data_IF_273601960770
#
_entry.id   IF_273601960770
#
_cell.length_a   1.000
_cell.length_b   1.000
_cell.length_c   1.000
_cell.angle_alpha   90.00
_cell.angle_beta   90.00
_cell.angle_gamma   90.00
#
_symmetry.space_group_name_H-M   'P 1'
#
loop_
_entity.id
_entity.type
_entity.pdbx_description
1 polymer ?
#
# COMPACT_ATOMS: atom_id res chain seq x y z
N UNK A 1 -4.47 28.73 -9.92
CA UNK A 1 -3.34 27.02 -10.27
C UNK A 1 -3.23 27.13 -11.07
N UNK A 2 -2.00 26.40 -11.20
CA UNK A 2 -1.21 25.92 -12.19
C UNK A 2 -2.47 25.21 -12.80
N UNK A 3 -1.76 24.63 -14.20
CA UNK A 3 -2.34 23.61 -14.98
C UNK A 3 -2.59 22.13 -14.79
N UNK A 4 -1.23 21.95 -14.09
CA UNK A 4 -1.37 20.55 -14.07
C UNK A 4 -2.18 20.12 -12.50
N UNK A 5 -2.16 21.03 -11.82
CA UNK A 5 -3.23 21.14 -9.95
C UNK A 5 -4.53 20.82 -11.01
N UNK A 6 -5.14 21.84 -11.73
CA UNK A 6 -6.41 21.66 -12.42
C UNK A 6 -6.94 20.59 -12.95
N UNK A 7 -5.79 19.71 -13.76
CA UNK A 7 -6.03 18.53 -14.47
C UNK A 7 -5.74 17.78 -13.54
N UNK A 8 -4.60 17.14 -12.26
CA UNK A 8 -4.94 16.32 -11.67
C UNK A 8 -6.66 16.38 -10.82
N UNK A 9 -7.12 17.45 -10.11
CA UNK A 9 -8.26 17.68 -10.03
C UNK A 9 -9.41 17.29 -10.77
N UNK A 10 -9.63 17.62 -11.83
CA UNK A 10 -10.25 16.84 -12.78
C UNK A 10 -10.52 15.30 -13.36
N UNK A 11 -9.26 14.80 -12.96
CA UNK A 11 -8.78 13.47 -12.99
C UNK A 11 -9.46 12.76 -11.91
N UNK A 12 -9.32 13.02 -10.57
CA UNK A 12 -10.30 12.70 -9.43
C UNK A 12 -11.73 13.22 -9.73
N UNK A 13 -11.98 13.91 -9.97
CA UNK A 13 -13.57 13.82 -9.89
C UNK A 13 -13.98 12.35 -11.23
N UNK A 14 -13.13 12.41 -12.14
CA UNK A 14 -13.55 11.60 -12.94
C UNK A 14 -13.29 9.77 -12.45
N UNK A 15 -12.40 10.38 -11.84
CA UNK A 15 -12.18 8.82 -10.71
C UNK A 15 -13.19 8.81 -10.13
N UNK A 16 -13.83 9.44 -9.39
CA UNK A 16 -14.93 9.40 -8.22
C UNK A 16 -16.05 9.08 -9.21
N UNK A 17 -16.42 9.34 -10.15
CA UNK A 17 -17.42 9.72 -11.53
C UNK A 17 -17.73 8.12 -11.86
N UNK A 18 -16.78 7.76 -12.02
CA UNK A 18 -16.44 6.08 -12.73
C UNK A 18 -16.29 4.94 -11.91
N UNK A 19 -16.24 5.37 -10.41
CA UNK A 19 -15.87 4.63 -9.52
C UNK A 19 -14.62 3.65 -9.76
N UNK A 20 -13.85 4.59 -10.51
CA UNK A 20 -12.35 3.83 -11.01
C UNK A 20 -11.12 4.45 -9.29
N UNK A 21 -10.45 3.24 -9.00
CA UNK A 21 -9.45 3.61 -8.03
C UNK A 21 -8.20 4.05 -8.22
N UNK A 22 -7.57 4.77 -7.33
CA UNK A 22 -6.39 5.81 -8.14
C UNK A 22 -5.36 5.10 -7.62
N UNK A 23 -4.12 5.24 -8.36
CA UNK A 23 -2.66 4.28 -7.51
C UNK A 23 -1.45 5.78 -8.01
N UNK A 24 -1.50 5.53 -6.30
CA UNK A 24 -0.21 7.08 -6.29
C UNK A 24 1.01 6.31 -6.17
N UNK A 25 1.82 6.50 -7.08
CA UNK A 25 3.53 6.64 -6.34
C UNK A 25 3.57 7.30 -5.15
N UNK A 26 4.12 6.89 -3.91
CA UNK A 26 5.02 7.72 -3.14
C UNK A 26 6.28 6.84 -2.21
N UNK A 27 6.63 7.76 -1.37
CA UNK A 27 7.86 7.67 -1.28
C UNK A 27 8.92 7.63 -2.24
N UNK A 28 9.86 6.57 -2.32
CA UNK A 28 11.06 6.11 -2.94
C UNK A 28 10.83 6.02 -4.31
N UNK A 29 11.70 6.95 -5.08
CA UNK A 29 11.45 7.07 -6.79
C UNK A 29 12.86 6.03 -6.72
N UNK A 30 12.83 5.06 -8.03
CA UNK A 30 13.69 4.45 -8.83
C UNK A 30 14.67 5.51 -9.42
N UNK A 31 16.35 4.86 -9.52
CA UNK A 31 17.06 5.72 -10.18
C UNK A 31 18.31 6.55 -9.68
N UNK A 32 19.24 6.97 -10.21
CA UNK A 32 20.59 7.35 -9.53
C UNK A 32 20.26 8.94 -9.09
N UNK A 33 20.45 9.60 -8.01
CA UNK A 33 20.22 11.04 -7.78
C UNK A 33 18.33 11.17 -7.61
N UNK A 34 17.55 10.62 -7.73
CA UNK A 34 16.63 10.73 -7.44
C UNK A 34 16.76 11.41 -5.25
N UNK A 35 16.37 12.25 -5.30
CA UNK A 35 15.97 12.65 -3.75
C UNK A 35 14.52 12.20 -3.37
N UNK A 36 14.54 12.58 -2.06
CA UNK A 36 12.90 12.30 -1.13
C UNK A 36 12.07 13.62 -1.63
N UNK A 37 12.65 14.33 -1.71
CA UNK A 37 11.76 15.63 -1.61
C UNK A 37 10.88 15.53 -2.34
N UNK A 38 9.47 16.13 -1.59
CA UNK A 38 8.54 16.13 -2.54
C UNK A 38 7.24 14.71 -2.61
N UNK A 39 7.96 13.72 -2.43
CA UNK A 39 7.30 12.61 -2.19
C UNK A 39 6.83 11.90 -0.90
N UNK A 40 6.92 12.71 0.07
CA UNK A 40 6.37 12.43 1.38
C UNK A 40 4.70 12.29 1.46
N UNK A 41 4.25 10.78 2.09
CA UNK A 41 2.56 10.59 1.77
C UNK A 41 2.25 11.86 2.28
N UNK A 42 2.53 12.51 3.63
CA UNK A 42 1.96 13.54 4.30
C UNK A 42 1.65 14.77 3.36
N UNK A 43 2.26 14.93 1.67
CA UNK A 43 1.88 16.09 0.61
C UNK A 43 0.65 15.55 0.11
N UNK A 44 0.07 14.53 0.40
CA UNK A 44 -1.32 13.79 -0.22
C UNK A 44 -2.36 13.94 0.87
N UNK A 45 -2.16 14.51 2.04
CA UNK A 45 -3.56 14.58 2.93
C UNK A 45 -4.34 16.11 2.37
N UNK A 46 -4.41 16.95 1.88
CA UNK A 46 -5.29 17.76 1.08
C UNK A 46 -5.96 17.30 0.03
N UNK A 47 -5.22 16.02 -0.61
CA UNK A 47 -6.25 15.47 -1.33
C UNK A 47 -6.92 13.95 -1.27
N UNK A 48 -6.21 13.71 0.02
CA UNK A 48 -7.40 12.79 0.63
C UNK A 48 -8.52 13.18 1.48
N UNK A 49 -8.42 14.47 1.80
CA UNK A 49 -9.44 15.16 2.77
C UNK A 49 -10.31 15.94 2.15
N UNK A 50 -10.23 16.26 0.06
CA UNK A 50 -11.39 16.89 -0.68
C UNK A 50 -11.50 16.05 -1.40
N UNK A 51 -10.89 14.44 -1.77
CA UNK A 51 -11.33 13.70 -2.55
C UNK A 51 -11.74 12.60 -2.31
N UNK A 52 -12.31 12.75 -1.23
CA UNK A 52 -12.69 11.82 0.01
C UNK A 52 -13.52 10.80 -0.69
N UNK A 53 -14.51 10.54 -1.62
CA UNK A 53 -15.18 9.32 -2.64
C UNK A 53 -14.21 8.59 -3.49
N UNK A 54 -12.84 9.01 -3.49
CA UNK A 54 -11.98 8.81 -4.43
C UNK A 54 -10.85 7.54 -3.71
N UNK A 55 -10.79 6.34 -3.99
CA UNK A 55 -10.21 4.96 -3.37
C UNK A 55 -8.76 5.50 -3.65
N UNK A 56 -7.70 5.55 -2.65
CA UNK A 56 -6.20 5.59 -3.15
C UNK A 56 -5.36 4.30 -2.82
N UNK A 57 -4.82 4.12 -3.57
CA UNK A 57 -3.98 2.81 -3.61
C UNK A 57 -2.28 3.74 -3.51
N UNK A 58 -1.91 3.67 -2.53
CA UNK A 58 -0.41 4.30 -2.29
C UNK A 58 0.51 3.44 -1.87
N UNK A 59 1.42 3.29 -3.04
CA UNK A 59 2.42 2.70 -3.56
C UNK A 59 3.88 2.15 -2.62
N UNK A 60 4.39 1.30 -2.71
CA UNK A 60 5.87 1.17 -1.95
C UNK A 60 6.21 1.60 -0.27
N UNK A 61 5.08 0.61 0.43
CA UNK A 61 4.82 1.48 1.64
C UNK A 61 5.17 2.94 1.96
N UNK A 62 5.27 4.29 0.83
CA UNK A 62 6.05 5.61 1.44
C UNK A 62 7.33 5.59 1.75
N UNK A 63 7.81 4.24 1.65
CA UNK A 63 9.28 4.25 1.74
C UNK A 63 10.07 5.33 1.83
N UNK A 64 10.68 6.26 2.68
CA UNK A 64 10.84 6.00 4.13
C UNK A 64 9.76 6.51 5.20
N UNK A 65 8.16 6.42 4.90
CA UNK A 65 7.55 7.17 5.90
C UNK A 65 6.34 6.03 6.22
N UNK A 66 6.87 4.69 6.05
CA UNK A 66 5.67 3.89 6.57
C UNK A 66 5.10 3.86 7.42
N UNK A 67 6.07 4.38 8.45
CA UNK A 67 4.77 4.52 9.45
C UNK A 67 3.80 5.83 9.66
N UNK A 68 4.14 6.63 9.17
CA UNK A 68 3.41 8.06 8.93
C UNK A 68 2.21 7.34 7.60
N UNK A 69 2.55 6.46 6.58
CA UNK A 69 1.53 6.05 5.97
C UNK A 69 0.65 5.38 6.55
N UNK A 70 0.87 4.24 8.22
CA UNK A 70 -0.29 3.60 8.53
C UNK A 70 -0.76 4.59 9.08
N UNK A 71 -0.57 5.56 10.41
CA UNK A 71 -1.40 6.44 10.51
C UNK A 71 -2.50 7.07 9.64
N UNK A 72 -1.71 7.36 8.52
CA UNK A 72 -2.77 8.05 7.76
C UNK A 72 -3.95 7.33 7.20
N UNK A 73 -3.88 5.65 6.84
CA UNK A 73 -4.18 5.26 6.34
C UNK A 73 -5.41 4.16 7.74
N UNK A 74 -4.76 4.82 8.54
CA UNK A 74 -6.18 4.07 10.03
C UNK A 74 -6.90 5.30 9.77
N UNK A 75 -6.31 6.91 10.07
CA UNK A 75 -7.96 7.99 9.97
C UNK A 75 -8.21 8.05 8.53
N UNK A 76 -7.82 7.68 7.36
CA UNK A 76 -8.37 8.10 6.20
C UNK A 76 -9.08 7.20 5.55
N UNK A 77 -10.16 6.87 5.61
CA UNK A 77 -10.67 5.11 5.04
C UNK A 77 -10.47 5.38 3.26
N UNK A 78 -10.52 6.08 2.87
CA UNK A 78 -10.16 6.38 1.18
C UNK A 78 -8.53 6.13 1.12
N UNK A 79 -7.65 5.59 2.19
CA UNK A 79 -6.51 5.71 1.37
C UNK A 79 -6.18 4.29 2.38
N UNK A 80 -5.18 3.15 1.69
CA UNK A 80 -4.93 1.80 1.24
C UNK A 80 -4.08 2.12 1.16
N UNK A 81 -2.78 1.60 2.04
CA UNK A 81 -1.34 1.20 1.86
C UNK A 81 -1.13 -0.15 0.89
N UNK A 82 0.22 0.03 0.23
CA UNK A 82 0.63 -1.27 -0.50
C UNK A 82 2.03 -1.62 -0.50
N UNK A 83 2.31 -2.59 -0.23
CA UNK A 83 3.57 -2.99 -0.41
C UNK A 83 4.12 -3.92 -1.66
N UNK A 84 3.46 -2.99 -2.76
CA UNK A 84 3.95 -2.93 -4.18
C UNK A 84 5.52 -2.63 -4.10
N UNK A 85 6.00 -3.86 -4.58
CA UNK A 85 7.65 -3.36 -5.43
C UNK A 85 9.02 -3.27 -3.93
N UNK A 86 8.02 -2.69 -2.11
CA UNK A 86 8.56 -2.96 -0.84
C UNK A 86 9.35 -3.90 -0.41
N UNK A 87 9.34 -4.95 -1.07
CA UNK A 87 9.95 -6.72 -0.78
C UNK A 87 10.35 -6.27 -1.30
N UNK A 88 10.94 -6.36 -2.60
CA UNK A 88 12.31 -6.25 -3.38
C UNK A 88 13.06 -4.98 -3.23
N UNK A 89 12.36 -3.88 -2.38
CA UNK A 89 13.67 -2.39 -2.22
C UNK A 89 14.25 -3.07 -1.10
N UNK A 90 13.23 -3.56 0.41
CA UNK A 90 13.97 -3.33 1.34
C UNK A 90 12.91 -4.14 2.04
N UNK A 91 13.37 -5.93 2.08
CA UNK A 91 12.49 -6.74 2.51
C UNK A 91 12.18 -6.65 4.25
N UNK A 92 13.26 -6.12 5.23
CA UNK A 92 12.99 -6.18 6.64
C UNK A 92 12.26 -4.55 6.90
N UNK A 93 12.22 -3.70 6.38
CA UNK A 93 11.50 -2.41 6.36
C UNK A 93 9.87 -2.53 6.15
N UNK A 94 9.92 -3.46 5.24
CA UNK A 94 8.81 -3.88 4.77
C UNK A 94 8.11 -5.12 5.70
N UNK A 95 8.62 -5.90 6.58
CA UNK A 95 8.21 -6.98 7.58
C UNK A 95 7.97 -5.66 8.72
N UNK A 96 8.74 -4.80 9.11
CA UNK A 96 8.22 -4.13 10.18
C UNK A 96 7.10 -2.83 9.63
N UNK A 97 6.98 -2.12 8.67
CA UNK A 97 5.78 -1.62 7.93
C UNK A 97 4.52 -2.44 8.24
N UNK A 98 4.45 -3.66 7.10
CA UNK A 98 3.22 -4.79 7.91
C UNK A 98 2.99 -4.94 9.50
N UNK A 99 4.35 -5.56 10.07
CA UNK A 99 3.42 -5.72 11.88
C UNK A 99 3.10 -4.64 12.15
N UNK A 100 3.67 -3.23 11.78
CA UNK A 100 2.65 -1.87 12.52
C UNK A 100 1.81 -1.75 11.91
N UNK A 101 1.26 -2.14 10.63
CA UNK A 101 -0.10 -1.54 10.19
C UNK A 101 -1.28 -2.53 10.49
N UNK A 102 -0.73 -4.26 11.38
CA UNK A 102 -1.79 -4.82 11.48
C UNK A 102 -2.01 -4.70 12.70
N UNK A 103 -1.12 -3.81 13.52
CA UNK A 103 -1.91 -2.95 14.48
C UNK A 103 -2.49 -2.07 14.88
N UNK A 104 -2.63 -0.88 13.59
CA UNK A 104 -3.00 0.03 13.54
C UNK A 104 -4.12 -0.29 12.72
N UNK A 105 -3.97 -0.38 11.80
CA UNK A 105 -4.65 -0.43 10.59
C UNK A 105 -5.66 -1.73 10.03
N UNK A 106 -7.20 -1.68 9.51
CA UNK A 106 -7.63 -2.68 9.39
C UNK A 106 -7.40 -3.65 7.96
N UNK A 107 -6.91 -4.63 8.23
CA UNK A 107 -6.23 -5.94 7.64
C UNK A 107 -7.03 -5.52 6.02
N UNK A 108 -8.07 -5.33 5.68
CA UNK A 108 -8.98 -5.70 4.74
C UNK A 108 -8.81 -4.21 3.79
N UNK A 109 -7.88 -3.10 4.32
CA UNK A 109 -7.32 -2.03 3.26
C UNK A 109 -5.75 -2.53 3.16
N UNK A 110 -5.03 -3.68 3.59
CA UNK A 110 -3.77 -3.38 3.02
C UNK A 110 -3.71 -4.40 2.06
N UNK A 111 -2.87 -3.66 1.24
CA UNK A 111 -2.37 -4.74 -0.32
C UNK A 111 -0.66 -4.97 0.00
N UNK A 112 -0.83 -6.58 0.25
CA UNK A 112 0.25 -7.04 0.64
C UNK A 112 1.82 -7.56 -0.10
N UNK A 113 1.71 -7.79 -1.72
CA UNK A 113 2.00 -8.16 -3.10
C UNK A 113 1.68 -7.01 -3.66
N UNK A 114 2.92 -6.56 -4.57
CA UNK A 114 2.64 -5.93 -6.21
C UNK A 114 4.13 -5.92 -6.56
N UNK A 115 4.27 -6.47 -8.21
CA UNK A 115 5.41 -6.83 -8.45
C UNK A 115 6.29 -5.42 -9.12
N UNK A 116 5.74 -4.65 -9.69
CA UNK A 116 6.13 -3.08 -10.00
C UNK A 116 7.16 -3.28 -10.97
N UNK A 117 7.32 -4.61 -12.07
CA UNK A 117 8.09 -4.93 -12.92
C UNK A 117 7.72 -4.90 -14.03
N UNK A 118 8.45 -4.75 -14.64
CA UNK A 118 8.34 -5.70 -16.66
C UNK A 118 8.59 -6.90 -16.60
N UNK A 119 10.09 -7.11 -15.77
CA UNK A 119 10.96 -8.68 -15.96
C UNK A 119 9.66 -9.09 -15.28
N UNK A 120 9.17 -10.35 -16.27
CA UNK A 120 8.07 -11.65 -15.82
C UNK A 120 9.03 -12.76 -14.68
N UNK A 121 10.29 -12.87 -14.70
CA UNK A 121 11.03 -13.47 -13.72
C UNK A 121 11.26 -13.06 -12.23
N UNK A 122 11.35 -11.72 -12.66
CA UNK A 122 11.89 -10.68 -10.84
C UNK A 122 10.13 -10.75 -10.56
N UNK A 123 9.11 -10.66 -10.65
CA UNK A 123 7.57 -10.53 -10.24
C UNK A 123 7.65 -11.99 -9.88
N UNK A 124 8.12 -13.63 -10.11
CA UNK A 124 8.50 -14.42 -9.48
C UNK A 124 8.96 -14.93 -8.20
N UNK A 125 10.04 -14.08 -8.38
CA UNK A 125 11.18 -13.75 -7.40
C UNK A 125 10.63 -12.98 -6.41
N UNK A 126 9.81 -11.75 -6.35
CA UNK A 126 9.62 -10.73 -5.54
C UNK A 126 8.25 -11.28 -4.92
N UNK A 127 7.39 -12.26 -5.65
CA UNK A 127 6.19 -12.58 -5.35
C UNK A 127 6.86 -13.73 -4.02
N UNK A 128 7.49 -14.49 -4.25
CA UNK A 128 8.62 -15.62 -3.55
C UNK A 128 8.71 -14.67 -1.89
N UNK A 129 9.31 -13.62 -1.93
CA UNK A 129 10.17 -12.74 -0.69
C UNK A 129 8.97 -12.55 -0.38
N UNK A 130 7.70 -11.43 -1.04
CA UNK A 130 6.69 -11.33 -0.26
C UNK A 130 5.68 -12.33 0.56
N UNK A 131 5.53 -13.07 -0.06
CA UNK A 131 4.89 -14.69 0.80
C UNK A 131 5.88 -14.64 1.86
N UNK A 132 7.29 -15.19 2.00
CA UNK A 132 7.85 -15.35 2.72
C UNK A 132 8.21 -14.38 4.07
N UNK A 133 8.11 -13.19 3.63
CA UNK A 133 7.93 -12.07 4.71
C UNK A 133 7.00 -12.04 5.42
N UNK A 134 5.59 -12.23 4.50
CA UNK A 134 4.27 -11.70 5.41
C UNK A 134 4.17 -12.86 6.19
N UNK A 135 4.62 -14.18 5.94
CA UNK A 135 4.42 -15.60 6.95
C UNK A 135 5.38 -15.30 8.28
N UNK A 136 6.49 -14.65 7.88
CA UNK A 136 7.11 -14.29 9.36
C UNK A 136 6.57 -13.48 10.00
N UNK A 137 5.90 -12.31 9.76
CA UNK A 137 5.03 -11.51 10.30
C UNK A 137 4.30 -11.69 10.82
N UNK A 138 3.04 -12.31 10.47
CA UNK A 138 1.87 -13.47 11.00
C UNK A 138 2.59 -14.45 12.09
N UNK A 139 3.57 -15.23 11.79
CA UNK A 139 3.89 -16.02 12.88
C UNK A 139 4.49 -15.32 14.14
N UNK A 140 5.30 -14.23 14.05
CA UNK A 140 5.15 -13.25 14.80
C UNK A 140 4.38 -13.21 15.63
N UNK A 141 3.25 -12.23 15.27
CA UNK A 141 1.65 -12.05 15.85
C UNK A 141 1.34 -13.25 16.58
N UNK A 142 1.20 -14.81 15.77
CA UNK A 142 0.53 -15.79 16.69
C UNK A 142 1.36 -15.90 17.71
N UNK A 143 2.60 -16.19 17.66
CA UNK A 143 3.55 -16.24 18.84
C UNK A 143 3.46 -15.55 20.25
N UNK A 144 3.10 -14.01 19.45
CA UNK A 144 2.67 -13.33 20.54
C UNK A 144 1.54 -13.19 21.03
N UNK A 145 0.44 -14.19 20.43
CA UNK A 145 -0.86 -13.82 21.09
C UNK A 145 -1.75 -12.87 20.29
N UNK A 146 -1.04 -12.44 19.08
CA UNK A 146 -2.14 -10.91 18.77
C UNK A 146 -3.10 -11.64 18.03
N UNK A 147 -3.15 -12.87 17.48
CA UNK A 147 -3.85 -13.33 16.61
C UNK A 147 -3.61 -15.01 16.67
N UNK A 148 -5.25 -16.19 16.42
CA UNK A 148 -4.85 -17.44 15.75
C UNK A 148 -4.45 -17.39 14.43
N UNK A 149 -4.40 -18.45 14.68
CA UNK A 149 -3.68 -19.02 13.55
C UNK A 149 -4.80 -19.31 12.13
N UNK A 150 -5.73 -19.61 12.42
CA UNK A 150 -6.97 -19.17 11.36
C UNK A 150 -7.25 -17.62 11.13
N UNK A 151 -7.13 -16.65 12.02
CA UNK A 151 -6.90 -15.28 11.61
C UNK A 151 -6.28 -15.04 10.99
N UNK A 152 -4.82 -15.38 11.35
CA UNK A 152 -3.52 -15.01 10.32
C UNK A 152 -3.43 -15.33 8.81
N UNK A 153 -4.33 -17.00 9.02
CA UNK A 153 -4.52 -17.37 7.05
C UNK A 153 -5.38 -16.52 6.77
N UNK A 154 -6.77 -16.12 7.45
CA UNK A 154 -7.24 -15.11 6.79
C UNK A 154 -6.52 -14.04 5.87
N UNK A 155 -6.36 -13.19 6.95
CA UNK A 155 -5.26 -12.26 6.90
C UNK A 155 -4.53 -12.18 5.56
N UNK A 156 -3.82 -13.32 5.67
CA UNK A 156 -2.56 -13.57 4.73
C UNK A 156 -3.39 -13.99 3.39
N UNK A 157 -4.85 -14.51 3.05
CA UNK A 157 -5.42 -14.56 1.99
C UNK A 157 -6.17 -13.19 1.56
N UNK A 158 -6.43 -12.56 2.34
CA UNK A 158 -6.81 -10.75 2.22
C UNK A 158 -6.26 -10.35 1.70
N UNK A 159 -4.65 -9.94 2.26
CA UNK A 159 -4.08 -9.10 1.82
C UNK A 159 -2.61 -9.26 0.41
N UNK A 160 -3.17 -10.48 0.25
CA UNK A 160 -2.54 -11.33 -0.93
C UNK A 160 -2.67 -11.12 -2.35
N UNK A 161 -4.28 -10.77 -1.95
CA UNK A 161 -5.57 -11.69 -2.67
C UNK A 161 -6.47 -10.68 -3.15
N UNK A 162 -7.18 -11.13 -2.01
CA UNK A 162 -8.85 -10.70 -1.47
C UNK A 162 -9.15 -9.44 -1.51
N UNK A 163 -8.58 -8.36 -0.96
CA UNK A 163 -8.42 -6.98 -1.03
C UNK A 163 -8.19 -6.44 -2.10
N UNK A 164 -7.03 -7.11 -3.43
CA UNK A 164 -6.97 -6.51 -4.43
C UNK A 164 -7.94 -6.96 -5.20
N UNK A 165 -8.94 -8.00 -5.34
CA UNK A 165 -9.87 -8.26 -6.03
C UNK A 165 -10.91 -7.59 -5.66
N UNK A 166 -11.65 -6.83 -4.40
CA UNK A 166 -12.45 -6.25 -4.05
C UNK A 166 -12.26 -4.82 -4.36
N UNK A 167 -11.00 -4.36 -3.88
CA UNK A 167 -10.80 -2.49 -4.42
C UNK A 167 -10.73 -2.82 -6.22
N UNK A 168 -10.68 -3.16 -6.56
CA UNK A 168 -10.24 -2.72 -8.19
C UNK A 168 -11.96 -3.57 -8.62
N UNK A 169 -12.66 -4.23 -8.40
CA UNK A 169 -13.42 -5.16 -9.00
C UNK A 169 -13.02 -5.96 -9.80
N UNK A 170 -12.25 -7.00 -9.62
CA UNK A 170 -12.28 -8.08 -10.29
C UNK A 170 -13.05 -9.38 -10.01
N UNK A 171 -13.38 -9.35 -8.84
CA UNK A 171 -14.18 -10.52 -8.12
C UNK A 171 -15.38 -10.97 -9.19
#
# INVERSE_FOLDING_TARGET
MPLGDYLFHRSMERAHDEDIPVQIHTGYLAGNWMGLTGTSIELLIPIFDTCRRVRFDTFHASWPWASELGVIAKNYPNVFPDLCWAWAMNPDGSERALSEWLDGVPYNKIFGYGADTDLPWCDVGYALQARLGIARVLDRKIEANAFSREKAEEIAAAIMLGNGEEFFGLG
#
